data_IF_567580565638
#
_entry.id   IF_567580565638
#
_cell.length_a   1.000
_cell.length_b   1.000
_cell.length_c   1.000
_cell.angle_alpha   90.00
_cell.angle_beta   90.00
_cell.angle_gamma   90.00
#
_symmetry.space_group_name_H-M   'P 1'
#
loop_
_entity.id
_entity.type
_entity.pdbx_description
1 polymer ?
#
# COMPACT_ATOMS: atom_id res chain seq x y z
N UNK A 1 -7.12 -7.59 -4.22
CA UNK A 1 -5.22 -7.98 -3.99
C UNK A 1 -5.69 -9.56 -3.10
N UNK A 2 -5.74 -9.61 -1.65
CA UNK A 2 -5.60 -10.59 -1.05
C UNK A 2 -6.19 -11.86 -1.79
N UNK A 3 -7.84 -11.87 -2.60
CA UNK A 3 -7.98 -13.01 -3.20
C UNK A 3 -7.00 -13.75 -4.48
N UNK A 4 -6.96 -12.79 -4.96
CA UNK A 4 -5.49 -13.03 -6.19
C UNK A 4 -4.23 -13.77 -5.35
N UNK A 5 -4.04 -13.48 -4.63
CA UNK A 5 -2.70 -13.80 -3.94
C UNK A 5 -2.97 -15.27 -3.51
N UNK A 6 -4.01 -15.48 -3.07
CA UNK A 6 -4.32 -16.78 -2.20
C UNK A 6 -4.53 -17.63 -3.38
N UNK A 7 -5.37 -17.37 -4.49
CA UNK A 7 -5.80 -18.40 -5.57
C UNK A 7 -5.95 -17.72 -7.28
N UNK A 8 -5.16 -17.05 -7.15
CA UNK A 8 -5.59 -16.27 -8.44
C UNK A 8 -4.98 -16.73 -9.38
N UNK A 9 -5.66 -17.18 -10.53
CA UNK A 9 -5.01 -17.52 -12.02
C UNK A 9 -3.59 -17.17 -12.21
N UNK A 10 -3.15 -18.18 -13.11
CA UNK A 10 -1.67 -17.76 -14.04
C UNK A 10 -1.61 -16.83 -14.78
N UNK A 11 -1.50 -15.03 -14.66
CA UNK A 11 -1.43 -14.34 -15.84
C UNK A 11 -0.14 -13.48 -16.32
N UNK A 12 0.51 -13.95 -17.41
CA UNK A 12 1.38 -13.86 -17.73
C UNK A 12 1.68 -11.91 -18.09
N UNK A 13 2.91 -11.70 -18.48
CA UNK A 13 3.16 -9.72 -18.52
C UNK A 13 2.60 -9.30 -17.71
N UNK A 14 2.12 -9.46 -16.19
CA UNK A 14 1.64 -8.82 -14.64
C UNK A 14 2.72 -7.90 -14.69
N UNK A 15 2.63 -6.69 -14.25
CA UNK A 15 3.36 -5.81 -13.76
C UNK A 15 2.49 -4.72 -13.15
N UNK A 16 3.05 -3.59 -12.43
CA UNK A 16 2.49 -2.19 -11.81
C UNK A 16 3.31 -1.18 -11.95
N UNK A 17 2.88 -0.39 -13.13
CA UNK A 17 3.56 0.46 -14.13
C UNK A 17 4.66 0.04 -14.79
N UNK A 18 4.93 -0.93 -14.87
CA UNK A 18 5.87 -1.80 -15.80
C UNK A 18 7.25 -2.46 -14.36
N UNK A 19 6.60 -2.29 -13.28
CA UNK A 19 7.33 -2.46 -11.87
C UNK A 19 6.82 -3.95 -11.83
N UNK A 20 7.57 -4.92 -11.14
CA UNK A 20 7.54 -6.25 -11.32
C UNK A 20 7.19 -6.91 -12.17
N UNK A 21 7.11 -7.05 -13.17
CA UNK A 21 6.66 -7.73 -14.43
C UNK A 21 7.51 -8.85 -14.21
N UNK A 22 6.46 -9.78 -14.51
CA UNK A 22 7.04 -11.14 -14.82
C UNK A 22 5.21 -11.92 -14.82
N UNK A 23 5.28 -13.34 -14.26
CA UNK A 23 3.80 -13.89 -14.02
C UNK A 23 3.15 -13.56 -13.28
N UNK A 24 2.09 -13.11 -12.52
CA UNK A 24 1.62 -13.14 -11.26
C UNK A 24 0.19 -14.26 -11.17
N UNK A 25 0.50 -15.05 -9.66
CA UNK A 25 -0.14 -15.73 -9.35
C UNK A 25 -0.47 -16.31 -8.08
N UNK A 26 -1.32 -16.78 -8.08
CA UNK A 26 -2.02 -17.14 -6.37
C UNK A 26 -1.19 -18.33 -5.83
N UNK A 27 -1.20 -18.65 -4.24
CA UNK A 27 -0.31 -19.83 -4.17
C UNK A 27 -1.29 -20.99 -4.54
N UNK A 28 -2.69 -21.10 -4.91
CA UNK A 28 -3.57 -22.40 -5.26
C UNK A 28 -4.22 -22.12 -6.40
N UNK A 29 -3.76 -21.59 -7.59
CA UNK A 29 -4.13 -21.78 -8.87
C UNK A 29 -5.43 -22.25 -9.14
N UNK A 30 -5.50 -23.27 -8.90
CA UNK A 30 -6.25 -24.54 -9.18
C UNK A 30 -7.91 -24.47 -8.17
N UNK A 31 -7.76 -23.57 -6.96
CA UNK A 31 -8.50 -23.67 -6.10
C UNK A 31 -10.18 -22.54 -6.58
N UNK A 32 -11.05 -22.78 -5.98
CA UNK A 32 -12.39 -22.42 -6.31
C UNK A 32 -12.11 -21.37 -4.81
N UNK A 33 -12.77 -19.88 -5.87
CA UNK A 33 -12.90 -18.87 -5.29
C UNK A 33 -14.86 -18.40 -4.79
N UNK A 34 -14.63 -18.50 -3.30
CA UNK A 34 -16.20 -17.88 -3.14
C UNK A 34 -15.85 -16.50 -2.01
N UNK A 35 -16.15 -15.15 -2.45
CA UNK A 35 -16.69 -13.94 -2.11
C UNK A 35 -17.62 -13.57 -0.83
N UNK A 36 -17.29 -12.95 0.25
CA UNK A 36 -17.85 -12.84 1.02
C UNK A 36 -17.66 -11.26 1.64
N UNK A 37 -18.63 -9.85 0.92
CA UNK A 37 -18.35 -8.89 1.11
C UNK A 37 -18.68 -8.41 2.46
N UNK A 38 -17.84 -8.29 3.02
CA UNK A 38 -18.04 -7.39 5.10
C UNK A 38 -17.53 -5.94 4.92
N UNK A 39 -17.15 -5.96 4.28
CA UNK A 39 -16.52 -4.26 4.55
C UNK A 39 -17.30 -3.47 3.23
N UNK A 40 -18.23 -2.52 3.09
CA UNK A 40 -18.59 -1.20 2.61
C UNK A 40 -18.25 -0.40 3.12
N UNK A 41 -17.21 0.27 2.23
CA UNK A 41 -16.31 1.77 1.83
C UNK A 41 -15.55 1.75 3.42
N UNK A 42 -14.43 0.98 3.42
CA UNK A 42 -13.64 1.00 4.72
C UNK A 42 -13.90 0.37 5.64
N UNK A 43 -14.99 0.50 6.19
CA UNK A 43 -15.86 0.14 7.70
C UNK A 43 -15.88 -1.62 7.58
N UNK A 44 -15.71 -2.00 8.62
CA UNK A 44 -16.55 -3.73 9.03
C UNK A 44 -17.01 -4.10 10.00
N UNK A 45 -18.67 -3.54 10.05
CA UNK A 45 -19.01 -4.05 11.49
C UNK A 45 -18.42 -5.26 11.84
N UNK A 46 -18.50 -5.43 12.57
CA UNK A 46 -18.48 -7.27 13.45
C UNK A 46 -19.71 -8.23 13.09
N UNK A 47 -21.17 -7.28 13.12
CA UNK A 47 -22.22 -8.32 12.77
C UNK A 47 -22.18 -8.73 11.03
N UNK A 48 -21.20 -7.87 10.46
CA UNK A 48 -21.21 -8.27 8.77
C UNK A 48 -20.35 -8.98 8.89
N UNK A 49 -19.28 -8.94 9.45
CA UNK A 49 -17.72 -10.74 9.69
C UNK A 49 -18.91 -11.54 9.87
N UNK A 50 -19.96 -11.52 11.39
CA UNK A 50 -20.05 -12.56 11.39
C UNK A 50 -21.30 -13.36 10.62
N UNK A 51 -21.96 -12.26 9.90
CA UNK A 51 -22.43 -13.39 9.23
C UNK A 51 -21.94 -13.52 8.19
N UNK A 52 -20.46 -12.58 7.42
CA UNK A 52 -19.93 -13.88 6.30
C UNK A 52 -19.33 -14.73 6.83
N UNK A 53 -19.23 -15.23 7.71
CA UNK A 53 -18.92 -16.14 8.55
C UNK A 53 -19.41 -17.68 8.85
N UNK A 54 -20.50 -17.19 8.58
CA UNK A 54 -22.13 -18.19 8.94
C UNK A 54 -22.43 -18.44 7.40
N UNK A 55 -22.43 -17.45 6.98
CA UNK A 55 -22.88 -17.91 5.12
C UNK A 55 -21.82 -18.78 4.68
N UNK A 56 -20.50 -18.37 5.10
CA UNK A 56 -19.57 -19.25 4.43
C UNK A 56 -19.33 -20.76 5.11
N UNK A 57 -19.59 -21.09 6.34
CA UNK A 57 -19.57 -21.97 6.85
C UNK A 57 -20.93 -22.70 6.44
N UNK A 58 -21.61 -21.95 5.38
CA UNK A 58 -23.45 -23.03 5.44
C UNK A 58 -23.13 -23.36 4.03
N UNK A 59 -22.35 -22.26 2.87
CA UNK A 59 -21.80 -22.54 1.85
C UNK A 59 -20.94 -24.13 1.51
N UNK A 60 -20.24 -24.28 2.92
CA UNK A 60 -19.38 -25.24 3.10
C UNK A 60 -17.42 -25.33 2.43
N UNK A 61 -17.33 -23.52 2.80
CA UNK A 61 -15.72 -23.89 1.60
C UNK A 61 -15.08 -24.27 3.23
N UNK A 62 -13.85 -24.47 2.77
CA UNK A 62 -12.76 -25.71 2.86
C UNK A 62 -11.89 -24.65 3.40
N UNK A 63 -11.96 -23.90 3.09
CA UNK A 63 -10.87 -22.92 3.64
C UNK A 63 -10.84 -21.40 3.71
N UNK A 64 -10.79 -20.63 4.87
CA UNK A 64 -10.96 -19.30 4.74
C UNK A 64 -10.31 -18.21 4.97
N UNK A 65 -9.65 -17.45 4.14
CA UNK A 65 -8.80 -16.48 4.03
C UNK A 65 -9.50 -15.17 4.42
N UNK A 66 -9.19 -14.39 6.02
CA UNK A 66 -9.54 -13.17 6.12
C UNK A 66 -8.31 -12.57 6.67
N UNK A 67 -8.27 -11.37 6.07
CA UNK A 67 -7.34 -9.78 6.18
C UNK A 67 -7.76 -8.43 6.90
N UNK A 68 -8.29 -9.02 8.26
CA UNK A 68 -9.08 -7.87 9.52
C UNK A 68 -8.21 -7.77 9.92
N UNK A 69 -8.87 -7.14 11.23
CA UNK A 69 -7.77 -6.31 12.47
C UNK A 69 -7.35 -6.91 13.50
N UNK A 70 -8.46 -8.15 13.87
CA UNK A 70 -8.10 -8.78 15.07
C UNK A 70 -8.33 -10.35 14.94
N UNK A 71 -7.16 -11.09 15.49
CA UNK A 71 -7.47 -12.53 15.17
C UNK A 71 -6.46 -12.87 16.32
N UNK A 72 -6.76 -12.44 17.57
CA UNK A 72 -6.38 -13.58 19.13
C UNK A 72 -7.06 -14.40 19.33
N UNK A 73 -7.95 -15.20 19.22
CA UNK A 73 -8.44 -16.41 19.10
C UNK A 73 -7.70 -17.79 18.84
N UNK A 74 -7.23 -18.49 19.87
CA UNK A 74 -6.67 -19.67 19.79
C UNK A 74 -6.77 -20.73 18.44
N UNK A 75 -7.86 -21.08 18.03
CA UNK A 75 -8.33 -21.24 16.75
C UNK A 75 -8.05 -20.88 15.19
N UNK A 76 -7.57 -19.55 15.51
CA UNK A 76 -7.37 -19.00 14.10
C UNK A 76 -5.79 -19.06 13.87
N UNK A 77 -5.61 -19.36 12.96
CA UNK A 77 -4.12 -19.26 12.29
C UNK A 77 -3.77 -17.48 11.91
N UNK A 78 -3.36 -16.96 12.89
CA UNK A 78 -2.38 -15.80 12.64
C UNK A 78 -0.84 -15.85 12.08
N UNK A 79 -0.88 -15.15 10.86
CA UNK A 79 -0.23 -14.96 10.48
C UNK A 79 0.95 -13.90 10.32
N UNK A 80 2.45 -13.70 10.55
CA UNK A 80 2.94 -12.25 10.46
C UNK A 80 3.39 -11.91 9.05
N UNK A 81 3.74 -10.72 9.00
CA UNK A 81 4.53 -10.47 7.72
C UNK A 81 6.11 -10.27 7.81
N UNK A 82 6.90 -10.58 6.68
CA UNK A 82 8.12 -10.14 6.80
C UNK A 82 8.39 -9.94 5.32
N UNK A 83 9.78 -9.47 4.45
CA UNK A 83 10.28 -9.06 3.37
C UNK A 83 10.73 -10.14 2.70
N UNK A 84 10.52 -9.99 1.66
CA UNK A 84 10.97 -10.54 0.65
C UNK A 84 12.61 -10.22 0.10
N UNK A 85 13.55 -11.02 -0.84
CA UNK A 85 14.24 -10.40 -1.16
C UNK A 85 14.00 -9.60 -2.48
N UNK A 86 12.86 -8.88 -2.75
CA UNK A 86 12.70 -8.36 -3.72
C UNK A 86 12.87 -6.73 -3.48
N UNK A 87 13.44 -5.82 -3.94
CA UNK A 87 13.43 -4.06 -3.31
C UNK A 87 13.44 -3.70 -4.40
N UNK A 88 12.35 -2.75 -4.52
CA UNK A 88 11.74 -1.46 -5.03
C UNK A 88 12.81 -0.24 -4.86
N UNK A 89 13.57 0.49 -5.72
CA UNK A 89 14.20 1.63 -5.80
C UNK A 89 14.08 2.31 -6.67
N UNK A 90 14.01 3.65 -6.02
CA UNK A 90 13.18 4.82 -6.82
C UNK A 90 14.54 6.16 -6.39
N UNK A 91 15.33 6.66 -7.65
CA UNK A 91 16.25 7.23 -8.09
C UNK A 91 15.94 8.62 -7.32
N UNK A 92 16.43 9.62 -6.40
CA UNK A 92 16.46 11.21 -6.52
C UNK A 92 17.31 11.92 -7.31
N UNK A 93 16.99 12.71 -8.20
CA UNK A 93 18.14 13.58 -8.82
C UNK A 93 18.12 14.94 -8.06
N UNK A 94 19.03 15.67 -7.30
CA UNK A 94 19.08 16.78 -7.07
C UNK A 94 19.77 17.48 -7.82
N UNK A 95 19.58 18.76 -7.50
CA UNK A 95 20.52 19.88 -8.15
C UNK A 95 22.17 19.09 -8.13
N UNK A 96 23.18 20.29 -9.28
CA UNK A 96 24.31 19.52 -9.54
C UNK A 96 24.12 17.87 -9.71
N UNK A 97 23.76 17.28 -10.17
CA UNK A 97 23.74 15.97 -10.83
C UNK A 97 23.75 15.07 -9.83
N UNK A 98 23.40 15.18 -8.24
CA UNK A 98 23.50 14.04 -7.35
C UNK A 98 22.42 13.21 -7.50
N UNK A 99 22.58 11.86 -7.06
CA UNK A 99 21.71 10.99 -7.52
C UNK A 99 21.56 10.63 -5.93
N UNK A 100 20.37 10.52 -5.02
CA UNK A 100 20.14 9.17 -4.15
C UNK A 100 19.27 8.30 -4.55
N UNK A 101 19.43 7.38 -4.28
CA UNK A 101 18.45 6.07 -3.86
C UNK A 101 17.64 5.96 -2.93
N UNK A 102 16.99 5.69 -3.14
CA UNK A 102 15.65 5.48 -2.05
C UNK A 102 14.87 4.51 -2.40
N UNK A 103 14.06 3.59 -1.23
CA UNK A 103 13.18 2.66 -1.16
C UNK A 103 11.40 3.08 -1.79
N UNK A 104 10.94 3.44 -3.07
CA UNK A 104 9.72 3.74 -3.14
C UNK A 104 8.86 3.20 -4.21
N UNK A 105 8.10 3.01 -4.44
CA UNK A 105 7.10 2.41 -5.18
C UNK A 105 6.94 4.01 -6.88
N UNK A 106 7.78 4.60 -7.45
CA UNK A 106 7.21 5.56 -8.11
C UNK A 106 7.71 4.99 -9.86
N UNK A 107 6.31 5.42 -10.09
CA UNK A 107 5.86 5.19 -11.82
C UNK A 107 6.35 6.19 -12.46
N UNK A 108 6.58 7.26 -12.25
CA UNK A 108 6.99 8.95 -12.73
C UNK A 108 8.27 8.52 -14.02
N UNK A 109 7.79 8.58 -15.42
CA UNK A 109 9.25 9.06 -16.49
C UNK A 109 9.87 10.42 -15.56
N UNK A 110 11.40 10.45 -15.03
CA UNK A 110 11.75 10.92 -14.64
C UNK A 110 12.59 11.66 -15.58
N UNK A 111 12.67 11.72 -16.87
CA UNK A 111 13.04 12.24 -17.99
C UNK A 111 12.35 13.48 -18.41
N UNK A 112 10.77 12.88 -18.31
CA UNK A 112 9.90 13.80 -18.22
C UNK A 112 9.08 14.58 -16.96
N UNK A 113 9.70 14.19 -15.73
CA UNK A 113 9.36 14.88 -14.81
C UNK A 113 9.79 16.58 -15.15
N UNK A 114 8.80 16.98 -14.41
CA UNK A 114 9.54 18.84 -14.10
C UNK A 114 10.37 18.67 -13.15
N UNK A 115 11.19 19.83 -12.71
CA UNK A 115 11.88 19.95 -11.59
C UNK A 115 11.83 20.89 -11.03
N UNK A 116 11.28 20.58 -9.44
CA UNK A 116 10.59 21.19 -8.77
C UNK A 116 11.14 21.53 -7.30
N UNK A 117 11.26 22.35 -6.44
CA UNK A 117 11.88 22.80 -5.07
C UNK A 117 11.87 22.01 -4.19
N UNK A 118 13.30 22.39 -3.56
CA UNK A 118 14.06 21.76 -2.93
C UNK A 118 13.34 22.94 -1.44
N UNK A 119 12.93 22.38 -1.03
CA UNK A 119 12.57 23.19 0.57
C UNK A 119 12.53 22.12 2.13
N UNK A 120 13.31 22.99 2.97
CA UNK A 120 13.10 22.15 4.42
C UNK A 120 11.73 22.79 5.04
N UNK A 121 11.55 21.55 5.92
CA UNK A 121 10.30 22.01 6.63
C UNK A 121 10.92 22.96 7.39
N UNK A 122 11.58 23.03 7.94
CA UNK A 122 11.92 24.06 8.81
C UNK A 122 11.49 25.47 8.28
N UNK A 123 11.96 25.88 6.83
CA UNK A 123 11.99 26.90 6.67
C UNK A 123 10.80 27.15 5.96
N UNK A 124 9.46 25.79 5.76
CA UNK A 124 8.03 26.59 5.18
C UNK A 124 7.34 26.48 6.85
N UNK A 125 7.91 26.96 7.91
CA UNK A 125 7.21 27.60 9.09
C UNK A 125 6.56 28.88 8.83
N UNK A 126 5.08 28.92 9.09
CA UNK A 126 4.63 30.27 9.43
C UNK A 126 5.23 31.63 10.50
N UNK A 127 5.37 32.07 10.07
CA UNK A 127 5.59 33.74 11.34
C UNK A 127 4.96 33.27 12.53
N UNK A 128 3.42 33.06 12.21
CA UNK A 128 2.53 33.11 13.24
C UNK A 128 2.13 31.73 14.26
N UNK A 129 3.03 30.74 13.85
CA UNK A 129 3.20 29.53 14.85
C UNK A 129 3.78 29.65 16.37
N UNK A 130 2.52 29.68 17.49
CA UNK A 130 3.11 30.02 18.56
C UNK A 130 3.40 28.98 19.66
N UNK A 131 3.33 27.83 18.95
CA UNK A 131 4.00 26.45 19.45
C UNK A 131 5.22 25.93 18.96
N UNK A 132 5.58 25.69 19.89
CA UNK A 132 6.90 24.78 19.46
C UNK A 132 7.99 24.25 18.73
N UNK A 133 8.78 23.77 18.13
CA UNK A 133 9.63 23.37 16.92
C UNK A 133 9.23 22.55 16.12
N UNK A 134 8.28 21.79 16.63
CA UNK A 134 7.78 20.58 16.35
C UNK A 134 6.49 20.89 15.23
N UNK A 135 6.23 21.67 14.91
CA UNK A 135 4.78 22.26 14.03
C UNK A 135 4.77 22.51 12.19
N UNK A 136 5.96 22.25 12.11
CA UNK A 136 6.41 22.51 10.29
C UNK A 136 4.73 21.67 9.95
N UNK A 137 4.42 20.77 10.11
CA UNK A 137 3.54 19.68 9.73
C UNK A 137 2.08 20.30 9.40
N UNK A 138 1.79 21.66 9.82
CA UNK A 138 0.60 22.00 9.50
C UNK A 138 0.45 23.47 8.75
N UNK A 139 1.33 23.45 8.09
CA UNK A 139 1.21 25.01 6.89
C UNK A 139 1.72 24.88 5.87
N UNK A 140 1.51 23.39 5.10
CA UNK A 140 1.57 23.27 3.15
C UNK A 140 0.17 23.61 2.96
N UNK A 141 -0.32 25.06 3.55
CA UNK A 141 -1.15 25.86 2.60
C UNK A 141 -0.92 27.14 2.41
N UNK A 142 0.09 27.94 1.57
CA UNK A 142 -0.27 29.04 0.37
C UNK A 142 1.76 29.67 -0.19
N UNK A 143 1.21 29.02 -1.25
CA UNK A 143 2.02 29.71 -1.88
C UNK A 143 3.37 29.83 -1.99
N UNK A 144 4.29 29.00 -1.92
CA UNK A 144 5.91 28.36 -2.48
C UNK A 144 5.97 27.65 -3.87
N UNK A 145 5.96 27.60 -4.86
CA UNK A 145 6.39 27.20 -5.79
C UNK A 145 7.66 28.22 -6.69
N UNK A 146 8.82 27.88 -6.10
CA UNK A 146 10.10 28.31 -6.71
C UNK A 146 11.26 27.20 -7.32
N UNK A 147 11.23 27.26 -7.98
CA UNK A 147 13.13 26.59 -8.15
C UNK A 147 13.79 27.19 -9.38
N UNK A 148 14.69 27.99 -9.59
CA UNK A 148 15.41 28.50 -10.58
C UNK A 148 16.31 27.13 -11.38
#
# INVERSE_FOLDING_TARGET
>A
HVASTAAGRPVSGASYYGLAKGTAKGGSPGSRIAMYRVCPDHFCSGSAILKGYDDAIADGVDVLSVSLVDNAAPWILTVGATTIDRDFESDVVLGGNKVIKGGAINFSDLNKSPVYPLIDGRSAKSESSQQGDDDARYNMNKNSYVLN
#
